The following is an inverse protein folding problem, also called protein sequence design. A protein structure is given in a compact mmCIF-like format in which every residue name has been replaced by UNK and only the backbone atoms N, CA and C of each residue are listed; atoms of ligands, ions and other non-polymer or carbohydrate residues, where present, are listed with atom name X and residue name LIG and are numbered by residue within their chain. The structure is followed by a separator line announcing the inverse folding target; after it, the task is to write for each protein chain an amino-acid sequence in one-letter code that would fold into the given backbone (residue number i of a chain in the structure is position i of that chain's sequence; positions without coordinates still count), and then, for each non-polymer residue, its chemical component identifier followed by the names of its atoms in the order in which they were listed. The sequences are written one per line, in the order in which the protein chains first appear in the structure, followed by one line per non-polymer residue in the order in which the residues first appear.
data_IF_072383547582
#
_entry.id   IF_072383547582
#
_cell.length_a   1.000
_cell.length_b   1.000
_cell.length_c   1.000
_cell.angle_alpha   90.00
_cell.angle_beta   90.00
_cell.angle_gamma   90.00
#
_symmetry.space_group_name_H-M   'P 1'
#
loop_
_entity.id
_entity.type
_entity.pdbx_description
1 polymer ?
#
# COMPACT_ATOMS: atom_id res chain seq x y z
N UNK A 1 31.47 41.59 -34.95
CA UNK A 1 31.73 41.59 -33.33
C UNK A 1 30.37 41.31 -32.34
N UNK A 2 30.36 39.94 -31.64
CA UNK A 2 29.79 39.36 -31.15
C UNK A 2 29.45 40.41 -30.14
N UNK A 3 28.37 40.53 -29.88
CA UNK A 3 28.30 41.54 -28.05
C UNK A 3 28.56 40.11 -26.80
N UNK A 4 29.47 40.58 -26.43
CA UNK A 4 30.39 39.66 -25.50
C UNK A 4 29.21 39.24 -24.42
N UNK A 5 28.14 40.95 -23.58
CA UNK A 5 27.15 40.72 -23.21
C UNK A 5 25.55 40.30 -23.48
N UNK A 6 25.49 39.68 -24.60
CA UNK A 6 24.59 38.94 -24.90
C UNK A 6 24.81 37.49 -24.69
N UNK A 7 26.22 36.90 -24.94
CA UNK A 7 27.07 35.81 -24.92
C UNK A 7 26.67 35.76 -23.20
N UNK A 8 27.14 36.09 -22.00
CA UNK A 8 27.00 36.12 -20.66
C UNK A 8 25.61 35.95 -20.75
N UNK A 9 24.79 36.96 -20.76
CA UNK A 9 23.14 36.90 -20.50
C UNK A 9 22.66 35.57 -20.86
N UNK A 10 22.92 34.64 -22.08
CA UNK A 10 22.40 33.72 -22.77
C UNK A 10 22.78 32.33 -21.68
N UNK A 11 24.53 32.49 -21.71
CA UNK A 11 25.30 31.58 -20.86
C UNK A 11 24.33 31.55 -19.04
N UNK A 12 24.12 32.19 -18.80
CA UNK A 12 23.36 32.36 -17.23
C UNK A 12 22.08 32.42 -17.29
N UNK A 13 20.96 32.04 -18.25
CA UNK A 13 19.97 31.43 -18.47
C UNK A 13 20.10 29.93 -18.93
N UNK A 14 21.24 29.64 -18.92
CA UNK A 14 21.46 28.21 -18.78
C UNK A 14 21.86 27.35 -17.99
N UNK A 15 21.85 28.11 -16.87
CA UNK A 15 22.85 27.38 -15.82
C UNK A 15 21.67 27.60 -14.14
N UNK A 16 20.56 28.39 -14.73
CA UNK A 16 19.32 27.62 -13.84
C UNK A 16 18.85 26.27 -13.40
N UNK A 17 19.43 25.27 -12.96
CA UNK A 17 18.44 23.89 -12.62
C UNK A 17 17.52 24.32 -12.37
N UNK A 18 16.30 23.83 -13.70
CA UNK A 18 14.99 23.60 -13.81
C UNK A 18 15.39 22.52 -12.98
N UNK A 19 14.71 23.00 -11.42
CA UNK A 19 14.11 22.41 -10.29
C UNK A 19 12.94 21.76 -10.72
N UNK A 20 12.51 20.51 -11.75
CA UNK A 20 11.94 20.05 -11.67
C UNK A 20 11.34 19.15 -10.46
N UNK A 21 10.32 20.53 -9.77
CA UNK A 21 9.62 19.70 -8.70
C UNK A 21 8.75 18.93 -8.86
N UNK A 22 9.68 17.31 -8.95
CA UNK A 22 8.32 16.04 -9.04
C UNK A 22 7.61 16.18 -7.95
N UNK A 23 6.72 16.86 -7.97
CA UNK A 23 5.52 16.57 -7.06
C UNK A 23 4.58 15.78 -8.07
N UNK A 24 4.97 14.39 -7.60
CA UNK A 24 4.73 13.18 -8.33
C UNK A 24 3.31 12.32 -7.64
N UNK A 25 2.45 13.26 -6.63
CA UNK A 25 1.65 12.96 -6.64
C UNK A 25 0.72 13.16 -8.28
N UNK A 26 0.84 12.47 -9.07
CA UNK A 26 0.34 12.58 -10.65
C UNK A 26 -0.83 12.83 -10.59
N UNK A 27 -0.93 14.11 -11.29
CA UNK A 27 -2.23 14.90 -10.85
C UNK A 27 -3.35 14.12 -11.62
N UNK A 28 -3.29 13.45 -12.43
CA UNK A 28 -4.48 12.51 -12.70
C UNK A 28 -4.69 11.63 -12.13
N UNK A 29 -4.14 11.45 -11.26
CA UNK A 29 -4.17 9.93 -10.10
C UNK A 29 -5.02 10.68 -9.37
N UNK A 30 -4.73 11.93 -9.07
CA UNK A 30 -5.78 13.00 -7.82
C UNK A 30 -7.18 12.76 -8.73
N UNK A 31 -7.20 13.36 -9.86
CA UNK A 31 -8.05 13.18 -10.20
C UNK A 31 -9.15 12.43 -10.82
N UNK A 32 -8.69 11.02 -11.11
CA UNK A 32 -9.38 9.62 -11.30
C UNK A 32 -10.09 9.32 -9.96
N UNK A 33 -9.21 9.20 -9.08
CA UNK A 33 -9.70 9.21 -7.84
C UNK A 33 -10.30 9.72 -6.95
N UNK A 34 -10.29 10.89 -7.15
CA UNK A 34 -10.99 11.76 -6.10
C UNK A 34 -11.51 12.81 -6.44
N UNK A 35 -11.71 13.35 -7.93
CA UNK A 35 -12.36 14.21 -9.12
C UNK A 35 -11.75 15.86 -8.66
N UNK A 36 -12.63 16.67 -8.18
CA UNK A 36 -11.90 18.11 -7.97
C UNK A 36 -12.26 17.92 -6.81
N UNK A 37 -11.96 16.85 -5.81
CA UNK A 37 -11.93 17.12 -4.28
C UNK A 37 -11.04 17.73 -4.05
N UNK A 38 -11.35 18.45 -2.53
CA UNK A 38 -9.94 19.22 -1.82
C UNK A 38 -9.72 18.08 -0.81
N UNK A 39 -8.66 17.96 -1.36
CA UNK A 39 -7.39 17.00 -0.05
C UNK A 39 -6.81 17.81 0.92
N UNK A 40 -6.88 17.74 2.49
CA UNK A 40 -6.56 18.50 3.35
C UNK A 40 -4.72 17.89 3.53
N UNK A 41 -3.95 18.23 3.60
CA UNK A 41 -2.72 17.80 4.23
C UNK A 41 -2.56 17.80 5.62
N UNK A 42 -2.44 16.58 6.25
CA UNK A 42 -2.56 16.49 7.73
C UNK A 42 -1.36 15.45 8.65
N UNK A 43 -1.17 15.67 9.94
CA UNK A 43 0.30 14.87 10.29
C UNK A 43 -0.45 13.96 11.33
N UNK A 44 -1.57 13.57 11.42
CA UNK A 44 -2.66 12.84 11.76
C UNK A 44 -2.79 11.35 11.10
N UNK A 45 -2.49 11.54 10.08
CA UNK A 45 -1.95 9.92 9.51
C UNK A 45 -0.68 9.74 9.49
N UNK A 46 -0.23 8.81 9.73
CA UNK A 46 1.08 8.46 10.68
C UNK A 46 1.38 7.26 9.69
N UNK A 47 2.67 7.45 8.58
CA UNK A 47 3.19 6.42 8.06
C UNK A 47 4.44 5.89 8.22
N UNK A 48 4.45 4.70 9.08
CA UNK A 48 5.38 4.15 9.07
C UNK A 48 6.02 3.62 8.44
N UNK A 49 7.63 3.72 7.98
CA UNK A 49 8.19 2.84 6.88
C UNK A 49 9.71 3.37 6.67
N UNK A 50 10.33 2.03 6.23
CA UNK A 50 11.50 2.34 6.28
C UNK A 50 12.22 3.66 5.27
N UNK A 51 12.98 4.36 5.26
CA UNK A 51 13.46 4.98 4.44
C UNK A 51 14.30 4.52 3.45
N UNK A 52 15.23 3.52 3.50
CA UNK A 52 15.97 2.57 2.65
C UNK A 52 15.26 1.21 3.11
N UNK A 53 14.34 0.51 1.78
CA UNK A 53 14.04 -0.89 2.25
C UNK A 53 15.00 -1.63 1.53
N UNK A 54 15.21 -2.82 2.42
CA UNK A 54 16.68 -3.44 1.64
C UNK A 54 15.80 -4.68 0.42
N UNK A 55 14.75 -4.79 0.56
CA UNK A 55 13.93 -5.63 -0.08
C UNK A 55 12.53 -5.23 -0.57
N UNK A 56 12.79 -4.74 -2.01
CA UNK A 56 11.58 -3.92 -2.55
C UNK A 56 10.07 -4.30 -2.81
N UNK A 57 10.80 -6.00 -2.73
CA UNK A 57 8.86 -7.21 -2.74
C UNK A 57 8.72 -7.15 -1.56
N UNK A 58 9.04 -7.11 -0.15
CA UNK A 58 8.65 -7.05 0.74
C UNK A 58 8.97 -5.58 2.14
N UNK A 59 8.36 -4.81 1.35
CA UNK A 59 8.27 -3.45 2.39
C UNK A 59 7.60 -3.45 3.65
N UNK A 60 8.11 -3.33 4.77
CA UNK A 60 6.93 -3.51 5.85
C UNK A 60 6.33 -1.81 5.99
N UNK A 61 5.17 -1.66 6.26
CA UNK A 61 4.45 -0.37 6.70
C UNK A 61 3.55 -0.36 7.58
N UNK A 62 3.85 0.54 8.80
CA UNK A 62 2.55 1.09 9.60
C UNK A 62 1.57 2.41 9.05
N UNK A 63 0.72 1.89 8.96
CA UNK A 63 -0.58 3.17 8.11
C UNK A 63 -1.73 3.61 10.29
N UNK A 64 -1.84 4.82 10.46
CA UNK A 64 -2.24 4.70 11.54
C UNK A 64 -2.87 6.44 11.27
N UNK A 65 -4.18 5.89 11.39
CA UNK A 65 -4.57 7.80 11.76
C UNK A 65 -5.33 7.65 12.81
N UNK A 66 -4.74 8.63 13.58
CA UNK A 66 -5.18 9.40 15.05
C UNK A 66 -6.05 9.69 15.64
N UNK A 67 -7.21 10.28 14.72
CA UNK A 67 -8.65 10.73 14.43
C UNK A 67 -9.71 9.01 14.26
N UNK A 68 -10.24 9.24 15.19
CA UNK A 68 -11.08 7.78 14.98
C UNK A 68 -12.46 8.47 14.18
N UNK A 69 -12.36 9.43 14.10
CA UNK A 69 -13.37 9.77 12.35
C UNK A 69 -13.14 9.05 11.23
N UNK A 70 -11.87 8.90 11.12
CA UNK A 70 -11.58 8.75 9.59
C UNK A 70 -11.82 6.95 9.61
N UNK A 71 -12.57 6.72 8.87
CA UNK A 71 -13.24 5.31 8.86
C UNK A 71 -12.55 4.74 7.15
N UNK A 72 -11.80 5.09 6.09
CA UNK A 72 -11.24 4.62 4.80
C UNK A 72 -9.65 5.06 5.23
N UNK A 73 -8.40 4.37 4.77
CA UNK A 73 -7.20 5.00 4.48
C UNK A 73 -7.04 4.04 2.94
N UNK A 74 -6.97 4.54 2.09
CA UNK A 74 -6.14 4.41 0.52
C UNK A 74 -5.05 4.68 0.47
N UNK A 75 -4.51 3.66 0.29
CA UNK A 75 -2.47 3.72 -0.25
C UNK A 75 -2.11 3.56 -1.88
N UNK A 76 -1.35 4.79 -1.59
CA UNK A 76 -0.93 5.05 -3.33
C UNK A 76 0.61 5.21 -3.07
N UNK A 77 1.30 4.09 -3.94
CA UNK A 77 2.14 4.40 -4.44
C UNK A 77 2.61 4.94 -6.06
N UNK A 78 3.16 6.21 -5.66
CA UNK A 78 3.10 7.65 -7.02
C UNK A 78 4.10 6.54 -8.06
N UNK A 79 4.93 5.83 -7.85
CA UNK A 79 5.68 5.13 -9.16
C UNK A 79 5.67 3.59 -9.07
N UNK A 80 4.90 2.66 -8.75
CA UNK A 80 4.30 1.91 -8.97
C UNK A 80 3.71 1.56 -10.30
N UNK A 81 3.80 0.49 -10.99
CA UNK A 81 2.63 0.23 -12.24
C UNK A 81 1.63 0.13 -11.79
N UNK A 82 0.77 -0.02 -10.43
CA UNK A 82 -0.30 0.61 -10.22
C UNK A 82 -0.27 1.11 -9.36
N UNK A 83 -0.50 2.18 -9.19
CA UNK A 83 -0.39 3.43 -8.20
C UNK A 83 -1.43 3.29 -6.76
N UNK A 84 -2.37 2.73 -7.17
CA UNK A 84 -3.50 2.75 -5.98
C UNK A 84 -3.23 1.13 -5.65
N UNK A 85 -2.60 1.32 -4.34
CA UNK A 85 -1.91 -0.42 -4.31
C UNK A 85 -3.44 -1.39 -3.21
N UNK A 86 -3.96 -0.12 -2.03
CA UNK A 86 -4.82 -0.81 -1.05
C UNK A 86 -5.76 0.07 -0.55
N UNK A 87 -7.13 -0.01 -0.58
CA UNK A 87 -7.89 0.54 0.44
C UNK A 87 -8.33 -0.33 1.94
N UNK A 88 -8.28 0.66 3.15
CA UNK A 88 -8.33 -0.11 4.25
C UNK A 88 -9.56 0.45 4.61
N UNK A 89 -11.01 -0.58 5.17
CA UNK A 89 -12.11 0.43 5.82
C UNK A 89 -12.11 -0.23 7.24
N UNK A 90 -12.35 0.50 8.24
CA UNK A 90 -12.31 0.52 9.41
C UNK A 90 -13.82 0.59 9.87
N UNK A 91 -14.68 -0.22 10.29
CA UNK A 91 -15.87 0.05 10.66
C UNK A 91 -15.72 -0.18 12.23
N UNK A 92 -16.19 0.78 13.67
CA UNK A 92 -16.38 0.47 14.85
C UNK A 92 -14.18 -0.55 15.58
N UNK A 93 -13.89 -0.38 14.65
CA UNK A 93 -12.69 -0.25 15.43
C UNK A 93 -11.52 0.93 14.77
N UNK A 94 -10.28 1.12 15.57
CA UNK A 94 -9.22 1.85 15.17
C UNK A 94 -8.85 1.65 13.85
N UNK A 95 -8.90 2.99 13.35
CA UNK A 95 -8.06 2.99 11.84
C UNK A 95 -6.79 2.89 11.82
N UNK A 96 -6.15 1.74 11.84
CA UNK A 96 -4.68 1.43 12.05
C UNK A 96 -4.31 -0.01 11.08
N UNK A 97 -3.87 0.05 10.56
CA UNK A 97 -2.97 -1.27 9.58
C UNK A 97 -1.66 -1.67 9.67
N UNK A 98 -1.23 -2.84 9.82
CA UNK A 98 0.46 -2.98 9.65
C UNK A 98 0.38 -3.82 8.34
N UNK A 99 1.19 -4.03 7.30
CA UNK A 99 0.98 -4.75 6.22
C UNK A 99 2.54 -4.43 5.32
N UNK A 100 2.58 -5.52 4.39
CA UNK A 100 4.06 -5.31 3.92
C UNK A 100 3.57 -5.38 1.95
N UNK A 101 4.31 -4.42 1.97
CA UNK A 101 3.76 -3.86 0.17
C UNK A 101 5.51 -4.29 -0.50
N UNK A 102 4.94 -3.89 -2.28
CA UNK A 102 5.96 -4.00 -3.48
C UNK A 102 6.08 -2.10 -3.86
N UNK A 103 7.25 -2.55 -3.46
CA UNK A 103 7.50 -1.08 -3.96
C UNK A 103 8.69 -1.05 -5.33
N UNK A 104 8.49 -0.59 -6.56
CA UNK A 104 9.15 -0.85 -8.18
C UNK A 104 10.11 0.47 -7.75
N UNK A 105 9.87 1.21 -7.49
CA UNK A 105 11.23 2.68 -7.88
C UNK A 105 11.02 3.50 -6.83
N UNK A 106 12.02 4.42 -6.68
CA UNK A 106 12.15 5.55 -5.33
C UNK A 106 10.92 6.13 -5.46
N UNK A 107 10.32 6.43 -4.45
CA UNK A 107 9.10 6.94 -5.00
C UNK A 107 8.41 7.88 -3.14
N UNK A 108 7.09 8.23 -3.32
CA UNK A 108 6.33 8.47 -2.23
C UNK A 108 5.27 7.34 -1.84
N UNK A 109 4.86 7.19 -0.57
CA UNK A 109 3.70 6.37 -0.06
C UNK A 109 2.77 7.75 0.16
N UNK A 110 2.00 7.54 -0.09
CA UNK A 110 0.60 8.72 -0.33
C UNK A 110 -0.58 8.03 0.42
N UNK A 111 -0.88 8.71 1.61
CA UNK A 111 -1.76 8.02 2.13
C UNK A 111 -2.82 9.09 2.65
N UNK A 112 -4.27 8.64 1.72
CA UNK A 112 -5.50 9.22 2.27
C UNK A 112 -6.53 8.61 2.93
N UNK A 113 -6.98 9.91 4.05
CA UNK A 113 -7.89 9.36 4.85
C UNK A 113 -9.40 9.75 4.52
N UNK A 114 -10.40 9.09 4.52
CA UNK A 114 -11.72 9.66 4.05
C UNK A 114 -12.57 9.92 5.29
N UNK A 115 -12.88 10.55 6.08
CA UNK A 115 -13.65 11.01 7.39
C UNK A 115 -15.45 9.80 7.12
N UNK A 116 -16.11 9.87 8.25
CA UNK A 116 -17.12 9.43 8.31
C UNK A 116 -18.17 10.36 7.24
N UNK A 117 -17.69 11.95 7.34
CA UNK A 117 -18.31 12.98 6.42
C UNK A 117 -18.07 13.04 5.07
N UNK A 118 -17.15 12.16 4.67
CA UNK A 118 -16.41 12.45 3.38
C UNK A 118 -15.53 13.51 3.57
N UNK A 119 -14.78 14.18 4.72
CA UNK A 119 -14.01 14.59 4.33
C UNK A 119 -12.46 13.96 3.87
N UNK A 120 -12.00 14.73 2.94
CA UNK A 120 -10.23 14.12 2.84
C UNK A 120 -8.99 14.69 3.04
N UNK A 121 -8.47 13.85 3.50
CA UNK A 121 -6.84 14.39 4.34
C UNK A 121 -5.91 13.60 3.48
N UNK A 122 -4.75 14.18 3.60
CA UNK A 122 -3.80 13.10 3.31
C UNK A 122 -2.03 13.54 4.06
N UNK A 123 -1.51 12.29 4.13
CA UNK A 123 -0.02 12.42 4.07
C UNK A 123 1.03 11.62 2.94
N UNK A 124 2.58 12.18 2.88
CA UNK A 124 3.41 11.08 2.34
C UNK A 124 4.70 11.37 2.98
N UNK A 125 5.56 10.06 2.53
CA UNK A 125 6.54 9.50 3.20
C UNK A 125 7.02 9.04 1.85
N UNK A 126 8.24 9.60 1.93
CA UNK A 126 9.07 9.15 0.82
C UNK A 126 10.54 8.06 1.14
N UNK A 127 10.16 7.06 0.04
CA UNK A 127 10.46 5.61 0.35
C UNK A 127 11.68 5.40 -0.79
N UNK A 128 13.15 4.80 -0.49
CA UNK A 128 13.99 4.06 -1.42
C UNK A 128 13.49 2.68 -1.29
N UNK A 129 13.13 2.56 -2.81
CA UNK A 129 13.34 0.82 -3.08
C UNK A 129 13.15 0.77 -4.61
N UNK A 130 13.48 -0.93 -4.83
CA UNK A 130 13.54 -0.74 -6.70
C UNK A 130 13.10 -2.34 -6.60
N UNK A 131 12.24 -2.22 -7.44
CA UNK A 131 12.29 -3.55 -8.65
C UNK A 131 11.22 -4.28 -8.07
N UNK A 132 10.49 -4.27 -6.91
CA UNK A 132 9.90 -5.19 -5.81
C UNK A 132 8.97 -5.82 -6.47
N UNK A 133 7.54 -5.04 -7.54
CA UNK A 133 7.14 -5.73 -8.26
C UNK A 133 7.43 -6.43 -9.27
N UNK A 134 8.86 -6.89 -9.39
CA UNK A 134 8.78 -8.11 -10.62
C UNK A 134 9.71 -9.13 -9.75
N UNK A 135 10.38 -9.08 -8.71
CA UNK A 135 11.01 -9.62 -7.79
C UNK A 135 10.35 -11.18 -7.70
N UNK A 136 11.35 -11.96 -7.61
CA UNK A 136 10.88 -13.61 -7.58
C UNK A 136 10.53 -13.53 -5.93
N UNK A 137 9.46 -14.27 -5.62
CA UNK A 137 9.36 -14.25 -4.19
C UNK A 137 10.23 -15.29 -3.35
N UNK A 138 11.01 -14.76 -2.89
CA UNK A 138 11.70 -15.83 -2.27
C UNK A 138 11.41 -16.34 -0.84
N UNK A 139 11.67 -17.77 -0.80
CA UNK A 139 11.56 -18.87 0.52
C UNK A 139 10.16 -19.05 0.95
N UNK A 140 9.40 -18.96 0.29
CA UNK A 140 8.00 -19.21 0.55
C UNK A 140 7.58 -20.56 -0.29
N UNK A 141 7.68 -21.89 0.46
CA UNK A 141 6.59 -22.87 0.20
C UNK A 141 5.23 -22.00 0.12
N UNK A 142 4.49 -21.81 -0.77
CA UNK A 142 3.04 -21.49 -0.73
C UNK A 142 2.14 -23.25 -0.52
N UNK A 143 1.35 -23.50 0.64
CA UNK A 143 0.86 -24.45 0.89
C UNK A 143 -0.96 -24.29 0.80
N UNK A 144 -1.20 -24.63 0.66
CA UNK A 144 -3.13 -24.41 0.85
C UNK A 144 -3.32 -22.98 1.00
N UNK A 145 -4.00 -22.25 -0.39
CA UNK A 145 -4.12 -21.36 -0.76
C UNK A 145 -4.90 -20.90 0.56
N UNK A 146 -5.66 -21.46 1.20
CA UNK A 146 -7.57 -21.08 2.40
C UNK A 146 -6.29 -21.36 3.63
N UNK A 147 -5.58 -21.70 3.71
CA UNK A 147 -4.90 -21.29 4.83
C UNK A 147 -4.50 -19.45 5.75
N UNK A 148 -5.03 -19.72 6.90
CA UNK A 148 -5.09 -17.98 7.79
C UNK A 148 -4.58 -19.05 8.78
N UNK A 149 -3.28 -18.17 9.07
CA UNK A 149 -2.75 -18.03 10.45
C UNK A 149 -3.07 -16.71 11.56
N UNK A 150 -3.34 -16.83 12.73
CA UNK A 150 -3.49 -16.01 13.77
C UNK A 150 -2.76 -15.80 14.22
N UNK A 151 -2.29 -14.64 15.20
CA UNK A 151 -1.52 -14.61 15.80
C UNK A 151 -2.07 -13.69 16.50
N UNK A 152 -1.66 -13.54 18.13
CA UNK A 152 -1.61 -12.32 18.79
C UNK A 152 -0.31 -11.71 19.05
N UNK A 153 -0.80 -10.00 18.59
CA UNK A 153 0.24 -9.41 18.32
C UNK A 153 0.09 -8.26 19.82
N UNK A 154 1.14 -8.07 21.01
CA UNK A 154 1.35 -7.11 21.78
C UNK A 154 0.55 -7.76 23.09
N UNK A 155 1.46 -7.19 24.27
CA UNK A 155 0.80 -7.37 25.65
C UNK A 155 -1.20 -7.30 26.09
N UNK A 156 -1.14 -6.18 25.09
CA UNK A 156 -2.98 -5.96 25.73
C UNK A 156 -4.21 -6.81 24.81
N UNK A 157 -3.90 -7.60 23.98
CA UNK A 157 -4.65 -8.57 23.01
C UNK A 157 -5.38 -7.77 22.22
N UNK A 158 -5.02 -6.54 22.28
CA UNK A 158 -6.03 -5.70 20.90
C UNK A 158 -5.39 -6.09 19.44
N UNK A 159 -4.00 -6.27 19.24
CA UNK A 159 -3.70 -6.75 17.99
C UNK A 159 -3.70 -7.88 17.68
N UNK A 160 -4.58 -8.40 16.32
CA UNK A 160 -4.06 -9.45 15.55
C UNK A 160 -3.22 -9.28 14.37
N UNK A 161 -2.68 -10.36 14.32
CA UNK A 161 -1.50 -10.63 13.12
C UNK A 161 -2.28 -11.87 12.17
N UNK A 162 -3.16 -11.27 11.56
CA UNK A 162 -4.05 -12.18 10.69
C UNK A 162 -2.88 -12.83 9.15
N UNK A 163 -2.22 -13.65 8.85
CA UNK A 163 -1.68 -14.15 7.78
C UNK A 163 -2.04 -14.85 6.78
N UNK A 164 -1.96 -14.68 5.77
CA UNK A 164 -2.45 -15.25 4.61
C UNK A 164 -1.60 -16.23 4.09
N UNK A 165 -1.73 -17.63 3.46
CA UNK A 165 -0.82 -18.52 2.74
C UNK A 165 -1.45 -18.82 1.13
N UNK A 166 -1.22 -17.52 0.76
CA UNK A 166 -1.52 -16.74 -0.71
C UNK A 166 -0.26 -16.92 -1.02
N UNK A 167 0.21 -16.92 -2.65
CA UNK A 167 1.51 -16.33 -3.33
C UNK A 167 1.32 -15.21 -3.53
N UNK A 168 0.26 -14.45 -3.65
CA UNK A 168 0.32 -12.98 -4.00
C UNK A 168 1.53 -12.79 -5.41
N UNK A 169 1.24 -13.23 -6.20
CA UNK A 169 2.07 -13.01 -7.87
C UNK A 169 1.40 -11.44 -8.12
N UNK A 170 2.48 -10.71 -8.53
CA UNK A 170 1.84 -9.38 -9.54
C UNK A 170 1.68 -9.58 -10.76
N UNK A 171 2.22 -10.75 -11.52
CA UNK A 171 1.87 -11.01 -12.94
C UNK A 171 2.87 -9.92 -13.82
N UNK A 172 3.95 -9.61 -12.93
CA UNK A 172 5.08 -8.71 -13.69
C UNK A 172 6.27 -9.95 -13.60
N UNK A 173 6.68 -10.81 -12.52
CA UNK A 173 7.47 -11.79 -11.96
C UNK A 173 7.50 -12.89 -13.17
N UNK A 174 9.01 -12.98 -13.50
CA UNK A 174 9.43 -14.25 -14.26
C UNK A 174 10.22 -15.21 -14.10
N UNK A 175 9.92 -16.14 -14.46
CA UNK A 175 9.88 -17.79 -13.94
C UNK A 175 11.34 -18.16 -15.11
N UNK A 176 12.32 -18.29 -13.96
CA UNK A 176 13.64 -18.02 -15.05
C UNK A 176 13.84 -19.74 -15.51
N UNK A 177 13.03 -20.71 -15.09
CA UNK A 177 13.12 -22.49 -15.27
C UNK A 177 12.38 -22.23 -16.53
N UNK A 178 11.05 -21.60 -16.42
CA UNK A 178 10.26 -21.61 -18.27
C UNK A 178 10.40 -20.56 -18.98
N UNK A 179 11.04 -19.52 -18.70
CA UNK A 179 11.04 -18.18 -19.41
C UNK A 179 9.78 -17.69 -19.78
N UNK A 180 9.05 -17.84 -19.30
CA UNK A 180 7.81 -17.44 -18.71
C UNK A 180 7.71 -16.52 -17.68
N UNK A 181 6.37 -14.95 -17.82
CA UNK A 181 5.86 -14.79 -16.51
C UNK A 181 4.89 -15.33 -16.39
N UNK A 182 4.89 -15.04 -15.02
CA UNK A 182 4.16 -15.65 -13.36
C UNK A 182 2.79 -15.07 -13.62
N UNK A 183 1.60 -15.75 -13.99
CA UNK A 183 0.30 -14.99 -14.03
C UNK A 183 0.27 -14.57 -12.82
N UNK A 184 -0.21 -12.99 -12.65
CA UNK A 184 -1.17 -12.47 -11.17
C UNK A 184 -2.16 -13.58 -10.94
N UNK A 185 -1.70 -13.74 -9.49
CA UNK A 185 -2.51 -14.64 -8.64
C UNK A 185 -2.56 -13.67 -6.96
N UNK A 186 -3.39 -13.13 -6.74
CA UNK A 186 -3.29 -12.17 -5.73
C UNK A 186 -4.40 -12.18 -4.88
N UNK A 187 -4.44 -11.87 -3.79
CA UNK A 187 -5.71 -11.23 -2.56
C UNK A 187 -6.43 -9.77 -3.13
N UNK A 188 -7.60 -9.88 -3.81
CA UNK A 188 -8.15 -8.50 -4.30
C UNK A 188 -8.92 -8.00 -3.16
N UNK A 189 -9.59 -8.93 -1.97
CA UNK A 189 -10.72 -8.51 -1.38
C UNK A 189 -10.31 -9.05 0.15
N UNK A 190 -10.51 -8.67 1.38
CA UNK A 190 -10.61 -9.50 2.61
C UNK A 190 -11.85 -8.70 2.70
N UNK A 191 -12.32 -9.37 4.27
CA UNK A 191 -13.63 -9.19 5.26
C UNK A 191 -13.38 -9.62 6.13
N UNK A 192 -12.40 -8.77 7.65
CA UNK A 192 -12.26 -9.78 8.90
C UNK A 192 -13.48 -9.17 9.89
N UNK A 193 -13.97 -10.04 10.60
CA UNK A 193 -15.20 -9.52 11.43
C UNK A 193 -14.80 -9.49 12.86
N UNK A 194 -14.55 -8.94 13.40
CA UNK A 194 -14.17 -9.11 14.73
C UNK A 194 -14.66 -8.67 15.70
N UNK A 195 -15.03 -8.97 17.19
CA UNK A 195 -15.35 -8.64 18.51
C UNK A 195 -16.15 -7.16 18.20
N UNK A 196 -15.38 -6.36 17.93
CA UNK A 196 -15.89 -4.69 17.98
C UNK A 196 -16.29 -4.03 17.04
N UNK A 197 -15.84 -4.70 15.69
CA UNK A 197 -16.14 -4.29 14.27
C UNK A 197 -15.83 -5.17 13.09
N UNK A 198 -15.40 -4.58 12.21
CA UNK A 198 -15.25 -4.57 10.85
C UNK A 198 -13.97 -3.95 10.11
N UNK A 199 -13.07 -4.57 9.55
CA UNK A 199 -11.76 -4.59 9.32
C UNK A 199 -12.34 -5.00 7.32
N UNK A 200 -11.88 -4.41 6.43
CA UNK A 200 -12.21 -4.20 4.73
C UNK A 200 -10.63 -3.82 4.40
N UNK A 201 -10.24 -4.64 3.42
CA UNK A 201 -9.42 -4.55 2.57
C UNK A 201 -9.69 -4.54 1.28
N UNK A 202 -9.35 -3.92 0.23
CA UNK A 202 -9.70 -4.03 -1.01
C UNK A 202 -7.86 -3.40 -2.09
N UNK A 203 -7.90 -4.71 -2.81
CA UNK A 203 -6.13 -3.98 -3.08
C UNK A 203 -5.85 -4.77 -4.00
N UNK A 204 -4.37 -4.38 -4.82
CA UNK A 204 -3.91 -4.80 -6.03
C UNK A 204 -2.60 -5.37 -5.80
N UNK A 205 -1.97 -5.46 -7.32
CA UNK A 205 -1.31 -6.39 -6.68
C UNK A 205 0.38 -5.51 -6.22
N UNK A 206 0.22 -4.74 -5.17
CA UNK A 206 1.13 -3.55 -5.09
C UNK A 206 0.97 -3.95 -3.30
N UNK A 207 0.31 -4.93 -2.84
CA UNK A 207 0.62 -5.68 -1.74
C UNK A 207 1.63 -7.13 -2.06
N UNK A 208 2.76 -7.19 -1.17
CA UNK A 208 3.54 -8.04 -0.96
C UNK A 208 3.17 -10.05 -0.92
N UNK A 209 4.03 -10.38 -1.50
CA UNK A 209 4.14 -11.84 -1.50
C UNK A 209 3.58 -12.50 0.13
N UNK A 210 4.22 -11.89 1.11
CA UNK A 210 4.10 -12.27 2.79
C UNK A 210 3.11 -11.02 3.50
N UNK A 211 1.53 -11.64 2.43
CA UNK A 211 1.01 -10.93 2.91
C UNK A 211 -0.06 -10.66 4.54
N UNK A 212 -0.04 -9.95 4.91
CA UNK A 212 -0.65 -9.96 6.33
C UNK A 212 -1.20 -8.66 6.53
N UNK A 213 -2.13 -8.53 7.45
CA UNK A 213 -2.84 -7.87 8.53
C UNK A 213 -2.15 -7.79 9.75
N UNK A 214 -1.98 -6.53 10.67
CA UNK A 214 -1.94 -6.47 11.78
C UNK A 214 -2.93 -5.29 12.41
N UNK A 215 -4.31 -5.64 12.88
CA UNK A 215 -5.39 -4.51 13.21
C UNK A 215 -6.13 -4.76 14.62
N UNK A 216 -6.23 -3.88 15.43
CA UNK A 216 -7.05 -3.67 16.56
C UNK A 216 -8.44 -4.25 15.71
N UNK A 217 -9.14 -5.16 16.97
CA UNK A 217 -10.58 -5.46 16.69
C UNK A 217 -11.25 -6.68 17.81
N UNK A 218 -10.27 -7.23 18.55
CA UNK A 218 -10.37 -8.19 19.79
C UNK A 218 -9.97 -9.06 18.93
N UNK A 219 -11.15 -10.25 19.72
CA UNK A 219 -11.29 -11.30 18.91
C UNK A 219 -12.13 -11.85 17.83
N UNK A 220 -11.42 -12.28 16.54
CA UNK A 220 -11.90 -12.90 15.43
C UNK A 220 -13.01 -13.56 15.20
N UNK A 221 -13.81 -13.35 14.62
CA UNK A 221 -15.01 -14.13 14.42
C UNK A 221 -15.24 -14.72 13.36
N UNK A 222 -15.22 -14.00 12.13
CA UNK A 222 -15.11 -14.49 11.14
C UNK A 222 -14.03 -13.90 9.86
N UNK A 223 -13.15 -14.95 8.90
CA UNK A 223 -12.80 -14.13 7.71
C UNK A 223 -12.97 -14.33 6.60
N UNK A 224 -13.41 -13.39 5.52
CA UNK A 224 -13.78 -13.94 3.98
C UNK A 224 -12.36 -13.12 3.40
N UNK A 225 -12.20 -14.30 2.80
CA UNK A 225 -11.25 -13.28 1.36
C UNK A 225 -11.38 -13.81 -0.08
N UNK A 226 -11.18 -13.10 -1.11
CA UNK A 226 -11.04 -13.43 -2.72
C UNK A 226 -10.01 -13.51 -3.20
N UNK A 227 -9.70 -13.96 -4.46
CA UNK A 227 -8.26 -13.48 -4.96
C UNK A 227 -9.12 -13.08 -6.50
N UNK A 228 -8.46 -12.37 -7.12
CA UNK A 228 -8.20 -11.90 -8.77
C UNK A 228 -8.10 -13.06 -9.91
N UNK A 229 -8.63 -14.27 -9.40
CA UNK A 229 -9.22 -15.20 -10.22
C UNK A 229 -10.85 -15.72 -9.78
N UNK A 230 -10.95 -15.31 -8.58
CA UNK A 230 -12.49 -15.24 -8.41
C UNK A 230 -12.56 -16.57 -7.43
N UNK A 231 -11.90 -16.95 -6.93
CA UNK A 231 -11.95 -18.03 -6.45
C UNK A 231 -12.23 -17.07 -4.13
N UNK A 232 -12.95 -18.28 -3.52
CA UNK A 232 -13.61 -17.26 -2.29
C UNK A 232 -13.35 -18.50 -1.10
N UNK A 233 -12.54 -17.57 -0.06
CA UNK A 233 -12.51 -18.38 1.12
C UNK A 233 -13.04 -17.79 2.35
N UNK A 234 -13.43 -18.68 3.14
CA UNK A 234 -14.12 -18.49 3.99
C UNK A 234 -14.10 -19.29 5.60
N UNK A 235 -13.67 -18.61 6.77
CA UNK A 235 -12.88 -19.35 8.15
C UNK A 235 -13.89 -18.65 9.21
N UNK A 236 -14.62 -19.35 9.97
CA UNK A 236 -15.00 -19.21 11.34
C UNK A 236 -14.45 -19.65 12.68
N UNK A 237 -14.33 -18.32 13.32
CA UNK A 237 -14.03 -18.57 14.32
C UNK A 237 -14.41 -18.50 16.13
N UNK A 238 -14.50 -19.67 16.76
CA UNK A 238 -15.22 -19.58 18.05
C UNK A 238 -15.11 -18.55 19.05
#
# INVERSE_FOLDING_TARGET
MINIKSVVLSLIILLFPLSVCSDSWKEWLKEDLYEEQFLEQTEDIIIDAPYRAIDGSNVPITITAVSQDIVKLTLIIDENPTPCCASFEFKDIIPYVETNIRVNAYTHLTVVGEDKNGKLYFNRKFIKAAGGCSAAPIGRSVGPKDKIDIFNDGWLFAKKKIQFNHPNYSGLQFNQLTRTEIPADYIDAVVITTEYGEFKYEGTIGISHNHYFTIYGGKIKNIKFTDNLGNKYEENYE
#
